data_IF_037283010437
#
_entry.id   IF_037283010437
#
_cell.length_a   1.000
_cell.length_b   1.000
_cell.length_c   1.000
_cell.angle_alpha   90.00
_cell.angle_beta   90.00
_cell.angle_gamma   90.00
#
_symmetry.space_group_name_H-M   'P 1'
#
loop_
_entity.id
_entity.type
_entity.pdbx_description
1 polymer ?
#
# COMPACT_ATOMS: atom_id res chain seq x y z
N UNK A 1 -4.71 9.44 5.47
CA UNK A 1 -5.87 8.25 4.68
C UNK A 1 -4.98 7.32 4.64
N UNK A 2 -5.18 6.18 3.88
CA UNK A 2 -4.06 5.23 3.71
C UNK A 2 -4.14 5.47 1.86
N UNK A 3 -2.88 4.99 1.21
CA UNK A 3 -3.11 4.92 -0.29
C UNK A 3 -4.02 3.40 -0.48
N UNK A 4 -5.16 3.63 -1.25
CA UNK A 4 -5.51 2.58 -1.62
C UNK A 4 -5.27 2.35 -3.54
N UNK A 5 -5.56 1.00 -3.93
CA UNK A 5 -5.22 0.83 -5.61
C UNK A 5 -6.34 0.99 -6.27
N UNK A 6 -7.33 1.20 -5.85
CA UNK A 6 -8.58 1.05 -7.08
C UNK A 6 -8.59 2.44 -8.04
N UNK A 7 -7.72 3.61 -7.40
CA UNK A 7 -8.09 4.91 -7.94
C UNK A 7 -7.07 5.44 -7.69
N UNK A 8 -5.89 6.17 -8.88
CA UNK A 8 -4.98 6.88 -8.56
C UNK A 8 -4.85 7.90 -7.46
N UNK A 9 -3.83 8.52 -6.66
CA UNK A 9 -3.12 8.97 -5.25
C UNK A 9 -4.03 10.45 -5.81
N UNK A 10 -4.14 11.09 -4.62
CA UNK A 10 -5.19 12.24 -4.59
C UNK A 10 -6.71 12.69 -5.09
N UNK A 11 -6.95 11.23 -5.75
CA UNK A 11 -8.54 11.33 -6.36
C UNK A 11 -9.62 10.26 -5.40
N UNK A 12 -9.03 9.92 -4.56
CA UNK A 12 -9.73 9.16 -3.63
C UNK A 12 -11.43 10.06 -2.95
N UNK A 13 -12.37 9.81 -2.62
CA UNK A 13 -13.54 10.29 -1.90
C UNK A 13 -13.61 10.14 -1.22
N UNK A 14 -13.45 11.24 0.14
CA UNK A 14 -13.58 11.10 1.71
C UNK A 14 -15.57 10.61 2.19
N UNK A 15 -15.51 9.47 2.37
CA UNK A 15 -17.30 9.30 2.69
C UNK A 15 -16.79 8.84 4.17
N UNK A 16 -18.05 10.47 5.01
CA UNK A 16 -18.32 10.59 6.56
C UNK A 16 -19.48 10.67 7.11
N UNK A 17 -20.29 9.76 6.74
CA UNK A 17 -21.93 9.49 7.06
C UNK A 17 -21.87 10.26 8.55
N UNK A 18 -22.77 11.75 8.47
CA UNK A 18 -23.67 12.13 9.38
C UNK A 18 -22.21 13.15 9.70
N UNK A 19 -21.05 13.20 9.32
CA UNK A 19 -20.16 14.13 9.43
C UNK A 19 -19.74 15.29 8.40
N UNK A 20 -19.84 15.21 7.56
CA UNK A 20 -19.38 15.66 6.20
C UNK A 20 -20.79 15.18 4.97
N UNK A 21 -21.18 16.71 4.68
CA UNK A 21 -22.52 16.89 3.44
C UNK A 21 -21.35 17.32 2.11
N UNK A 22 -21.25 16.79 1.14
CA UNK A 22 -20.61 17.66 -0.23
C UNK A 22 -22.26 18.38 -0.74
N UNK A 23 -21.49 20.02 -0.76
CA UNK A 23 -22.74 20.71 -1.65
C UNK A 23 -22.12 21.84 -1.97
N UNK A 24 -22.86 21.87 -3.57
CA UNK A 24 -22.37 23.05 -4.03
C UNK A 24 -23.78 23.62 -4.64
N UNK A 25 -23.34 25.22 -5.15
CA UNK A 25 -24.29 25.80 -5.58
C UNK A 25 -24.58 26.31 -7.61
N UNK A 26 -25.16 26.04 -7.78
CA UNK A 26 -25.44 26.24 -9.01
C UNK A 26 -25.28 28.00 -9.37
N UNK A 27 -23.59 28.10 -9.31
CA UNK A 27 -23.08 29.59 -10.18
C UNK A 27 -23.39 30.20 -11.79
N UNK A 28 -24.37 29.74 -12.24
CA UNK A 28 -24.55 29.94 -13.61
C UNK A 28 -25.50 30.73 -13.72
N UNK A 29 -26.49 31.43 -14.42
CA UNK A 29 -27.41 32.17 -14.57
C UNK A 29 -28.50 31.05 -15.64
N UNK A 30 -28.25 29.90 -15.39
CA UNK A 30 -28.79 28.89 -16.25
C UNK A 30 -29.29 27.31 -15.38
N UNK A 31 -30.52 27.20 -16.01
CA UNK A 31 -30.34 25.79 -15.09
C UNK A 31 -29.55 24.67 -15.20
N UNK A 32 -29.18 23.97 -14.19
CA UNK A 32 -29.19 22.63 -14.24
C UNK A 32 -29.65 21.32 -14.11
N UNK A 33 -29.90 20.83 -14.55
CA UNK A 33 -30.58 19.05 -14.55
C UNK A 33 -29.67 18.20 -14.28
N UNK A 34 -29.80 17.30 -13.03
CA UNK A 34 -29.56 16.47 -12.38
C UNK A 34 -30.21 15.09 -12.60
N UNK A 35 -29.96 14.13 -13.18
CA UNK A 35 -30.92 13.00 -13.36
C UNK A 35 -29.63 11.87 -12.46
N UNK A 36 -30.09 11.28 -11.72
CA UNK A 36 -29.25 10.12 -10.62
C UNK A 36 -29.97 8.61 -11.28
N UNK A 37 -29.49 7.77 -11.05
CA UNK A 37 -29.93 6.19 -11.67
C UNK A 37 -28.99 5.15 -10.76
N UNK A 38 -29.36 4.80 -10.01
CA UNK A 38 -29.07 3.41 -8.99
C UNK A 38 -29.53 2.02 -9.77
N UNK A 39 -28.90 1.25 -10.33
CA UNK A 39 -28.89 -0.24 -11.18
C UNK A 39 -27.92 -1.04 -11.14
N UNK A 40 -28.21 -2.05 -11.14
CA UNK A 40 -27.31 -3.38 -10.99
C UNK A 40 -25.84 -3.36 -10.12
N UNK A 41 -26.23 -2.29 -8.74
CA UNK A 41 -25.17 -2.35 -7.91
C UNK A 41 -24.16 -0.86 -8.23
N UNK A 42 -24.94 -0.25 -9.28
CA UNK A 42 -24.05 0.70 -9.97
C UNK A 42 -25.08 2.50 -9.34
N UNK A 43 -24.49 3.39 -9.85
CA UNK A 43 -25.01 4.70 -9.45
C UNK A 43 -24.46 5.68 -10.45
N UNK A 44 -25.29 6.20 -11.32
CA UNK A 44 -24.96 6.73 -12.47
C UNK A 44 -25.65 8.13 -12.41
N UNK A 45 -24.71 9.34 -12.19
CA UNK A 45 -24.85 10.67 -11.84
C UNK A 45 -24.76 11.45 -13.41
N UNK A 46 -25.59 11.72 -13.86
CA UNK A 46 -25.66 12.39 -15.29
C UNK A 46 -25.84 14.04 -14.91
N UNK A 47 -25.16 15.12 -15.04
CA UNK A 47 -25.20 16.54 -14.65
C UNK A 47 -25.33 17.36 -16.26
N UNK A 48 -26.29 18.13 -16.57
CA UNK A 48 -26.65 18.88 -17.95
C UNK A 48 -26.77 20.16 -17.40
N UNK A 49 -26.05 20.71 -18.30
CA UNK A 49 -26.09 22.64 -17.66
C UNK A 49 -25.81 23.16 -19.68
N UNK A 50 -25.60 24.80 -19.61
CA UNK A 50 -25.81 24.94 -20.46
C UNK A 50 -24.69 24.86 -21.16
N UNK A 51 -24.78 24.65 -22.81
CA UNK A 51 -22.96 24.38 -23.44
C UNK A 51 -21.99 25.79 -23.48
N UNK A 52 -22.63 26.75 -23.20
CA UNK A 52 -21.56 27.85 -22.92
C UNK A 52 -20.51 27.56 -21.66
N UNK A 53 -21.05 26.98 -20.34
CA UNK A 53 -20.18 26.70 -19.57
C UNK A 53 -19.32 25.34 -19.79
N UNK A 54 -19.63 24.67 -21.20
CA UNK A 54 -19.00 23.14 -21.31
C UNK A 54 -17.75 23.64 -21.41
N UNK A 55 -17.22 22.38 -20.31
CA UNK A 55 -15.65 22.97 -20.23
C UNK A 55 -14.54 21.17 -20.40
N UNK A 56 -13.56 21.30 -21.48
CA UNK A 56 -13.34 19.85 -21.52
C UNK A 56 -12.23 19.82 -19.87
N UNK A 57 -12.11 18.83 -19.16
CA UNK A 57 -10.95 18.82 -18.19
C UNK A 57 -10.63 17.46 -17.81
N UNK A 58 -9.37 17.25 -17.64
CA UNK A 58 -9.07 15.85 -17.08
C UNK A 58 -8.35 16.42 -15.68
N UNK A 59 -8.28 15.23 -14.49
CA UNK A 59 -7.10 15.39 -13.71
C UNK A 59 -6.39 14.20 -13.74
N UNK A 60 -5.28 14.95 -12.68
CA UNK A 60 -4.03 13.76 -13.06
C UNK A 60 -3.25 14.29 -11.52
N UNK A 61 -2.38 13.41 -11.37
CA UNK A 61 -1.63 13.30 -9.96
C UNK A 61 -0.07 13.51 -10.17
N UNK A 62 1.04 13.89 -9.13
CA UNK A 62 2.07 13.65 -9.24
C UNK A 62 2.54 13.17 -7.59
N UNK A 63 3.25 12.28 -8.10
CA UNK A 63 4.01 12.01 -6.61
C UNK A 63 5.13 12.42 -6.36
N UNK A 64 4.95 13.54 -5.34
CA UNK A 64 6.09 14.74 -4.81
C UNK A 64 7.19 13.87 -3.90
N UNK A 65 6.82 12.77 -2.91
CA UNK A 65 7.38 11.44 -2.23
C UNK A 65 6.45 10.30 -2.49
N UNK A 66 7.64 8.94 -2.17
CA UNK A 66 7.29 8.10 -1.73
C UNK A 66 8.02 7.40 -0.15
N UNK A 67 7.08 7.19 0.34
CA UNK A 67 7.67 6.80 2.21
C UNK A 67 7.70 5.68 2.11
N UNK A 68 8.78 5.18 2.68
CA UNK A 68 8.95 3.57 2.62
C UNK A 68 8.80 3.39 3.89
N UNK A 69 7.94 2.09 4.56
CA UNK A 69 7.74 1.80 5.84
C UNK A 69 8.26 0.86 6.37
N UNK A 70 8.38 1.28 7.88
CA UNK A 70 9.78 0.19 9.01
C UNK A 70 8.85 -0.89 9.25
N UNK A 71 10.31 -1.95 9.29
CA UNK A 71 9.93 -3.17 9.95
C UNK A 71 10.37 -3.57 11.26
N UNK A 72 9.16 -3.67 12.07
CA UNK A 72 9.10 -3.80 13.36
C UNK A 72 9.43 -4.89 14.25
N UNK A 73 10.19 -5.93 14.55
CA UNK A 73 10.40 -7.29 15.27
C UNK A 73 9.80 -7.39 16.78
N UNK A 74 9.01 -7.83 16.91
CA UNK A 74 8.66 -7.64 18.43
C UNK A 74 9.49 -9.59 18.75
N UNK A 75 9.73 -9.59 20.44
CA UNK A 75 10.21 -11.45 20.69
C UNK A 75 8.59 -11.37 21.06
N UNK A 76 8.37 -12.91 20.65
CA UNK A 76 7.11 -13.13 21.39
C UNK A 76 7.50 -14.59 22.06
N UNK A 77 7.77 -14.80 23.48
CA UNK A 77 8.30 -15.71 24.57
C UNK A 77 7.16 -16.95 24.38
N UNK A 78 6.02 -16.35 23.78
CA UNK A 78 4.84 -17.81 23.51
C UNK A 78 4.94 -18.34 22.49
N UNK A 79 5.72 -17.79 21.67
CA UNK A 79 6.42 -18.18 19.44
C UNK A 79 7.31 -19.43 20.10
N UNK A 80 7.29 -20.80 19.35
CA UNK A 80 8.22 -21.69 19.13
C UNK A 80 9.51 -20.76 18.66
N UNK A 81 11.05 -21.03 19.59
CA UNK A 81 11.71 -20.51 18.86
C UNK A 81 12.36 -20.21 17.51
N UNK A 82 13.07 -18.82 16.95
CA UNK A 82 13.26 -19.17 15.37
C UNK A 82 12.20 -19.28 14.45
N UNK A 83 10.62 -19.28 15.34
CA UNK A 83 9.74 -18.85 13.85
C UNK A 83 9.32 -17.44 14.25
N UNK A 84 8.60 -17.12 12.57
CA UNK A 84 8.59 -15.58 12.56
C UNK A 84 6.85 -15.61 11.94
N UNK A 85 5.86 -14.96 12.28
CA UNK A 85 4.72 -14.54 11.85
C UNK A 85 4.50 -12.97 11.42
N UNK A 86 4.22 -12.69 10.48
CA UNK A 86 4.01 -11.03 10.21
C UNK A 86 2.52 -10.89 10.74
N UNK A 87 2.58 -10.06 11.58
CA UNK A 87 1.14 -9.70 12.45
C UNK A 87 0.48 -8.97 11.46
N UNK A 88 1.15 -7.67 10.99
CA UNK A 88 0.77 -6.70 10.40
C UNK A 88 1.73 -6.42 8.56
N UNK A 89 0.94 -6.12 7.56
CA UNK A 89 1.42 -5.78 6.68
C UNK A 89 2.07 -4.33 6.46
N UNK A 90 3.58 -4.44 6.14
CA UNK A 90 3.77 -3.10 6.08
C UNK A 90 2.74 -2.34 4.41
N UNK A 91 2.70 -1.13 4.60
CA UNK A 91 2.00 -0.25 3.72
C UNK A 91 2.79 1.30 3.39
N UNK A 92 3.22 1.45 2.22
CA UNK A 92 4.20 2.50 1.54
C UNK A 92 3.28 3.47 1.47
N UNK A 93 3.64 4.67 2.59
CA UNK A 93 3.24 6.52 2.38
C UNK A 93 3.51 6.92 1.41
N UNK A 94 2.69 7.89 1.28
CA UNK A 94 3.02 9.20 -0.33
C UNK A 94 2.86 10.16 0.10
N UNK A 95 3.36 11.31 -0.49
CA UNK A 95 3.07 12.64 -0.89
C UNK A 95 2.89 12.98 -2.47
N UNK A 96 1.27 13.56 -2.63
CA UNK A 96 1.36 13.57 -3.77
C UNK A 96 0.47 14.73 -3.88
N UNK A 97 0.22 15.57 -5.02
CA UNK A 97 -0.60 16.45 -5.71
C UNK A 97 -1.46 16.11 -6.77
N UNK A 98 -2.55 16.49 -6.77
CA UNK A 98 -3.81 16.57 -7.96
C UNK A 98 -3.60 18.00 -8.37
N UNK A 99 -4.16 17.61 -10.00
CA UNK A 99 -4.17 18.84 -10.82
C UNK A 99 -5.02 18.41 -11.60
N UNK A 100 -5.91 20.08 -12.31
CA UNK A 100 -7.04 20.49 -13.00
C UNK A 100 -6.56 21.16 -14.31
N UNK A 101 -6.68 19.76 -15.41
CA UNK A 101 -6.32 20.48 -16.64
C UNK A 101 -7.09 20.77 -17.57
N UNK A 102 -7.72 22.27 -17.83
CA UNK A 102 -8.50 22.43 -18.77
C UNK A 102 -8.14 22.44 -20.23
N UNK A 103 -8.69 22.48 -21.07
CA UNK A 103 -8.23 21.70 -23.29
C UNK A 103 -9.36 22.86 -23.60
N UNK A 104 -8.49 23.26 -24.55
CA UNK A 104 -9.10 23.46 -25.57
C UNK A 104 -10.07 22.38 -26.77
N UNK A 105 -10.42 22.86 -27.74
CA UNK A 105 -10.98 21.63 -29.03
C UNK A 105 -10.15 21.07 -29.67
N UNK A 106 -8.75 21.46 -29.68
CA UNK A 106 -7.90 20.76 -30.18
C UNK A 106 -7.41 19.85 -29.01
N UNK A 107 -7.56 19.80 -27.78
CA UNK A 107 -6.80 19.02 -26.50
C UNK A 107 -5.55 19.49 -26.18
N UNK A 108 -5.22 20.29 -26.27
CA UNK A 108 -4.56 21.42 -25.73
C UNK A 108 -4.74 21.97 -24.87
N UNK A 109 -3.95 21.98 -23.63
CA UNK A 109 -4.09 22.49 -21.75
C UNK A 109 -3.69 23.66 -21.95
N UNK A 110 -4.68 24.66 -21.95
CA UNK A 110 -4.74 25.82 -21.86
C UNK A 110 -5.01 26.58 -20.40
N UNK A 111 -5.22 25.63 -19.35
CA UNK A 111 -5.00 26.05 -17.92
C UNK A 111 -4.21 24.98 -16.87
N UNK A 112 -3.88 25.21 -16.45
CA UNK A 112 -3.94 24.39 -15.13
C UNK A 112 -3.78 24.88 -14.03
N UNK A 113 -4.48 24.12 -12.64
CA UNK A 113 -5.14 24.55 -11.36
C UNK A 113 -4.38 22.92 -10.41
N UNK A 114 -4.16 23.60 -9.22
CA UNK A 114 -3.60 22.76 -8.46
C UNK A 114 -4.91 22.71 -7.40
N UNK A 115 -4.90 20.98 -7.02
CA UNK A 115 -6.22 20.99 -6.34
C UNK A 115 -5.90 20.78 -4.96
N UNK A 116 -4.90 20.09 -4.43
CA UNK A 116 -4.68 20.03 -3.56
C UNK A 116 -3.02 19.05 -3.08
N UNK A 117 -2.56 18.71 -1.68
CA UNK A 117 -1.62 18.19 -1.65
C UNK A 117 -1.74 17.23 -0.53
N UNK A 118 -1.91 15.73 -0.71
CA UNK A 118 -2.94 15.01 0.17
C UNK A 118 -1.16 14.20 0.68
N UNK A 119 -1.60 13.93 2.01
CA UNK A 119 -0.23 12.75 3.16
C UNK A 119 -0.76 11.97 3.50
N UNK A 120 -0.60 10.93 2.35
CA UNK A 120 -0.56 9.27 3.10
C UNK A 120 0.08 8.76 3.88
N UNK A 121 0.28 8.17 4.95
CA UNK A 121 0.99 7.83 6.29
C UNK A 121 0.92 6.72 5.97
N UNK A 122 2.42 6.12 6.41
CA UNK A 122 3.18 4.59 5.78
C UNK A 122 2.29 4.08 7.05
N UNK A 123 2.65 2.76 7.04
CA UNK A 123 1.80 1.29 8.44
C UNK A 123 3.26 0.59 7.86
N UNK A 124 4.15 0.68 8.97
CA UNK A 124 4.95 -0.15 9.78
C UNK A 124 4.48 -1.59 9.54
N UNK A 125 5.24 -2.36 8.89
CA UNK A 125 5.20 -3.97 8.94
C UNK A 125 5.64 -4.24 10.60
N UNK A 126 4.91 -4.83 10.89
CA UNK A 126 4.62 -5.91 12.25
C UNK A 126 4.96 -7.53 11.83
N UNK A 127 6.39 -7.61 12.77
CA UNK A 127 6.75 -9.38 12.56
C UNK A 127 6.65 -9.79 13.89
N UNK A 128 6.24 -10.31 14.38
CA UNK A 128 6.24 -11.35 16.04
C UNK A 128 7.31 -12.27 15.31
N UNK A 129 8.22 -12.56 16.21
CA UNK A 129 9.54 -13.86 16.33
C UNK A 129 9.53 -14.62 17.84
N UNK A 130 9.64 -15.60 17.19
CA UNK A 130 9.93 -16.33 18.68
C UNK A 130 11.38 -16.40 19.50
N UNK A 131 12.03 -16.62 20.95
CA UNK A 131 13.11 -16.19 21.30
C UNK A 131 13.86 -16.94 20.32
N UNK A 132 15.33 -16.70 20.41
CA UNK A 132 16.54 -17.23 19.96
C UNK A 132 16.66 -18.51 20.66
N UNK A 133 16.78 -19.76 19.77
CA UNK A 133 17.19 -21.19 20.55
C UNK A 133 18.19 -20.75 21.04
N UNK A 134 18.42 -21.16 22.60
CA UNK A 134 19.68 -21.40 23.11
C UNK A 134 20.63 -22.37 22.48
N UNK A 135 21.74 -21.84 22.22
CA UNK A 135 22.96 -22.94 21.73
C UNK A 135 22.62 -24.06 22.49
N UNK A 136 22.74 -25.18 22.29
CA UNK A 136 22.95 -26.94 22.74
C UNK A 136 24.45 -26.25 23.68
N UNK A 137 23.54 -26.54 24.85
CA UNK A 137 25.01 -26.56 26.00
C UNK A 137 25.85 -27.26 25.56
N UNK A 138 27.32 -27.54 25.05
CA UNK A 138 28.21 -28.66 25.08
C UNK A 138 28.44 -28.89 26.63
N UNK A 139 27.80 -30.12 26.78
CA UNK A 139 27.99 -31.20 28.11
C UNK A 139 29.55 -31.52 28.25
N UNK A 140 30.10 -30.78 28.58
CA UNK A 140 31.87 -30.74 28.89
C UNK A 140 31.68 -32.54 29.43
N UNK A 141 31.71 -33.62 28.71
CA UNK A 141 32.08 -34.87 28.76
C UNK A 141 33.50 -34.85 29.86
N UNK A 142 33.82 -35.25 31.03
CA UNK A 142 34.66 -35.55 31.65
C UNK A 142 35.94 -36.20 30.52
N UNK A 143 36.89 -36.22 30.06
CA UNK A 143 37.48 -36.82 29.82
C UNK A 143 37.96 -38.37 30.23
N UNK A 144 37.54 -38.93 29.49
CA UNK A 144 37.96 -40.47 29.44
C UNK A 144 39.34 -40.84 28.83
N UNK A 145 40.39 -41.16 29.11
CA UNK A 145 41.71 -41.18 28.71
C UNK A 145 41.81 -42.11 27.44
N UNK A 146 42.38 -42.16 26.74
CA UNK A 146 42.34 -43.27 25.30
C UNK A 146 43.51 -42.43 24.48
N UNK A 147 44.42 -42.96 24.46
CA UNK A 147 45.73 -42.68 23.17
C UNK A 147 45.04 -43.09 22.35
N UNK A 148 45.55 -42.37 20.82
CA UNK A 148 46.57 -42.40 19.54
C UNK A 148 46.09 -42.27 18.37
N UNK A 149 46.48 -41.12 17.80
CA UNK A 149 47.02 -41.03 16.63
C UNK A 149 46.26 -40.35 15.02
N UNK A 150 46.46 -39.65 14.63
CA UNK A 150 46.94 -39.56 13.45
C UNK A 150 46.73 -38.01 12.88
N UNK A 151 47.16 -36.57 12.32
CA UNK A 151 47.26 -35.35 11.92
C UNK A 151 47.28 -35.69 10.16
N UNK A 152 47.08 -34.78 9.63
CA UNK A 152 46.11 -33.12 8.89
C UNK A 152 45.78 -33.73 7.23
N UNK A 153 45.42 -32.46 6.86
CA UNK A 153 44.12 -31.89 6.98
C UNK A 153 43.96 -31.42 4.94
N UNK A 154 42.79 -30.75 4.55
CA UNK A 154 42.15 -29.75 3.84
C UNK A 154 41.30 -30.27 2.72
N UNK A 155 40.41 -29.65 2.42
CA UNK A 155 39.62 -28.12 2.09
C UNK A 155 38.20 -28.40 1.59
N UNK A 156 38.45 -26.85 1.57
CA UNK A 156 36.69 -25.93 1.43
C UNK A 156 36.20 -26.64 0.20
N UNK A 157 34.36 -26.26 0.20
CA UNK A 157 34.20 -24.90 0.65
C UNK A 157 32.60 -24.83 0.23
N UNK A 158 31.85 -23.82 0.70
CA UNK A 158 30.84 -23.12 0.45
C UNK A 158 30.06 -22.81 -0.95
N UNK A 159 29.05 -22.93 -1.60
CA UNK A 159 28.44 -22.57 -2.82
C UNK A 159 26.82 -22.05 -1.92
N UNK A 160 26.54 -20.74 -2.16
CA UNK A 160 25.65 -20.16 -1.80
C UNK A 160 24.80 -19.93 -2.95
N UNK A 161 23.56 -20.65 -3.50
CA UNK A 161 23.02 -19.60 -4.64
C UNK A 161 21.61 -19.05 -4.27
N UNK A 162 21.58 -17.98 -4.41
CA UNK A 162 20.48 -16.74 -3.46
C UNK A 162 19.38 -17.46 -4.90
N UNK A 163 17.85 -17.67 -3.97
CA UNK A 163 16.82 -17.62 -4.81
C UNK A 163 16.33 -16.58 -4.74
N UNK A 164 15.70 -15.89 -5.77
CA UNK A 164 14.67 -15.15 -6.34
C UNK A 164 13.75 -14.85 -5.99
N UNK A 165 12.74 -13.67 -5.36
CA UNK A 165 11.78 -13.56 -5.00
C UNK A 165 10.75 -14.06 -5.73
N UNK A 166 9.33 -14.25 -5.31
CA UNK A 166 8.03 -15.15 -5.87
C UNK A 166 7.20 -14.12 -5.86
N UNK A 167 6.54 -13.94 -7.35
CA UNK A 167 5.36 -12.75 -7.31
C UNK A 167 4.14 -13.51 -6.20
N UNK A 168 3.42 -12.70 -5.93
CA UNK A 168 2.24 -12.56 -5.11
C UNK A 168 0.72 -12.92 -5.79
N UNK A 169 0.40 -14.12 -5.72
CA UNK A 169 -0.61 -14.34 -5.81
C UNK A 169 -2.07 -13.57 -5.18
N UNK A 170 -3.51 -13.11 -5.76
CA UNK A 170 -4.53 -12.89 -5.32
C UNK A 170 -5.75 -14.07 -4.92
N UNK A 171 -5.53 -14.17 -3.98
CA UNK A 171 -6.46 -15.17 -3.09
C UNK A 171 -7.58 -13.88 -2.60
N UNK A 172 -8.53 -14.43 -3.95
CA UNK A 172 -10.23 -13.73 -3.29
C UNK A 172 -10.72 -14.76 -2.50
N UNK A 173 -11.06 -14.92 -1.90
CA UNK A 173 -12.15 -16.34 -0.60
C UNK A 173 -13.69 -15.27 -1.00
N UNK A 174 -14.05 -16.22 -1.76
CA UNK A 174 -15.54 -16.61 -2.16
C UNK A 174 -16.08 -17.29 -0.72
N UNK A 175 -16.86 -16.10 0.28
CA UNK A 175 -17.85 -17.24 1.35
C UNK A 175 -19.12 -17.43 0.75
N UNK A 176 -19.57 -18.05 -0.22
CA UNK A 176 -21.08 -18.75 -0.42
C UNK A 176 -21.69 -19.10 1.02
N UNK A 177 -22.86 -18.82 1.25
CA UNK A 177 -24.17 -19.67 1.79
C UNK A 177 -25.04 -18.69 1.54
#
# INVERSE_FOLDING_TARGET
>A
ALAVTYVPLGHDATIAYGLQDFKFKNNTNYPIYIRAMAESGGLTVNIYGHLKYKKKISVTNVIDRVIQFEENVEIKDDMAPGTEKIEQKGVTGYVARSFRHFHDDADQIIKTEHLATDYYKPVNKIIYRGPSQAAPVETQIPPENGDTGGDPPDDSGSDTELPTLPAYEDETSENGE
#
